data_IF_793023148288
#
_entry.id   IF_793023148288
#
_cell.length_a   1.000
_cell.length_b   1.000
_cell.length_c   1.000
_cell.angle_alpha   90.00
_cell.angle_beta   90.00
_cell.angle_gamma   90.00
#
_symmetry.space_group_name_H-M   'P 1'
#
loop_
_entity.id
_entity.type
_entity.pdbx_description
1 polymer ?
#
# COMPACT_ATOMS: atom_id res chain seq x y z
N UNK A 1 -27.73 21.41 -29.54
CA UNK A 1 -26.69 20.44 -29.05
C UNK A 1 -25.42 20.34 -29.93
N UNK A 2 -24.20 20.81 -29.49
CA UNK A 2 -23.05 21.04 -30.40
C UNK A 2 -22.56 19.00 -30.54
N UNK A 3 -22.08 18.77 -31.82
CA UNK A 3 -21.37 17.62 -31.79
C UNK A 3 -20.30 17.07 -30.60
N UNK A 4 -19.86 18.03 -29.98
CA UNK A 4 -19.11 17.33 -29.30
C UNK A 4 -19.96 17.20 -27.78
N UNK A 5 -21.18 17.85 -27.35
CA UNK A 5 -21.69 17.15 -26.36
C UNK A 5 -23.15 16.30 -26.62
N UNK A 6 -23.00 15.67 -28.17
CA UNK A 6 -23.41 14.27 -27.94
C UNK A 6 -22.43 13.22 -28.16
N UNK A 7 -21.22 13.42 -28.80
CA UNK A 7 -20.44 12.40 -28.48
C UNK A 7 -20.49 12.37 -26.98
N UNK A 8 -19.54 13.33 -26.39
CA UNK A 8 -20.09 12.78 -24.86
C UNK A 8 -20.65 12.32 -23.86
N UNK A 9 -21.65 12.56 -24.45
CA UNK A 9 -22.80 11.98 -23.70
C UNK A 9 -23.22 10.62 -24.70
N UNK A 10 -22.53 9.84 -25.35
CA UNK A 10 -22.68 8.63 -26.13
C UNK A 10 -21.55 8.16 -25.29
N UNK A 11 -20.06 8.54 -25.10
CA UNK A 11 -18.89 8.54 -24.49
C UNK A 11 -19.37 7.91 -23.04
N UNK A 12 -20.29 8.80 -22.62
CA UNK A 12 -20.38 8.47 -20.97
C UNK A 12 -21.75 7.26 -21.06
N UNK A 13 -22.26 7.22 -21.71
CA UNK A 13 -23.28 6.45 -21.87
C UNK A 13 -22.85 4.78 -22.20
N UNK A 14 -22.16 4.49 -23.34
CA UNK A 14 -21.07 3.41 -23.39
C UNK A 14 -19.94 3.43 -22.41
N UNK A 15 -19.69 3.91 -21.31
CA UNK A 15 -18.87 4.18 -20.44
C UNK A 15 -19.64 3.59 -19.24
N UNK A 16 -20.83 3.93 -19.17
CA UNK A 16 -21.99 3.60 -17.89
C UNK A 16 -22.06 1.74 -18.50
N UNK A 17 -22.60 1.63 -19.53
CA UNK A 17 -23.25 0.57 -20.11
C UNK A 17 -22.10 -0.88 -19.52
N UNK A 18 -20.41 -0.16 -20.10
CA UNK A 18 -19.18 -0.99 -19.50
C UNK A 18 -19.18 -1.05 -18.14
N UNK A 19 -19.49 -0.03 -17.34
CA UNK A 19 -19.37 -0.42 -15.67
C UNK A 19 -20.32 -1.45 -15.73
N UNK A 20 -21.34 -1.47 -15.98
CA UNK A 20 -22.81 -2.34 -15.37
C UNK A 20 -22.39 -3.83 -15.67
N UNK A 21 -21.51 -4.42 -17.09
CA UNK A 21 -21.40 -5.23 -17.49
C UNK A 21 -19.53 -6.04 -17.11
N UNK A 22 -18.97 -5.20 -16.72
CA UNK A 22 -17.49 -5.63 -16.23
C UNK A 22 -17.20 -4.93 -14.61
N UNK A 23 -16.96 -6.16 -13.94
CA UNK A 23 -15.72 -5.70 -12.68
C UNK A 23 -15.16 -4.13 -12.79
N UNK A 24 -15.65 -3.16 -12.08
CA UNK A 24 -15.11 -1.78 -12.31
C UNK A 24 -13.08 -2.00 -12.08
N UNK A 25 -12.85 -1.62 -12.97
CA UNK A 25 -11.23 -1.40 -13.03
C UNK A 25 -10.58 -0.24 -12.30
N UNK A 26 -10.16 -0.73 -10.96
CA UNK A 26 -9.35 -0.02 -9.87
C UNK A 26 -7.54 0.00 -9.97
N UNK A 27 -7.14 1.40 -10.17
CA UNK A 27 -5.94 1.13 -10.88
C UNK A 27 -4.91 0.92 -9.36
N UNK A 28 -4.14 0.16 -9.86
CA UNK A 28 -2.79 -0.59 -9.45
C UNK A 28 -2.29 0.10 -8.33
N UNK A 29 -1.56 -0.12 -7.15
CA UNK A 29 -1.24 0.78 -6.07
C UNK A 29 0.04 0.37 -6.00
N UNK A 30 1.23 0.78 -6.20
CA UNK A 30 2.53 0.45 -5.60
C UNK A 30 2.48 0.42 -4.15
N UNK A 31 1.80 1.29 -2.99
CA UNK A 31 1.96 0.97 -1.75
C UNK A 31 1.79 -0.83 -1.61
N UNK A 32 0.24 -0.43 -1.80
CA UNK A 32 -0.45 -2.17 -1.85
C UNK A 32 0.47 -3.63 -1.91
N UNK A 33 0.76 -3.16 -3.28
CA UNK A 33 1.78 -4.26 -4.01
C UNK A 33 3.08 -4.32 -3.02
N UNK A 34 3.39 -3.47 -2.80
CA UNK A 34 4.53 -3.37 -2.40
C UNK A 34 4.45 -4.62 -0.67
N UNK A 35 3.57 -3.11 0.33
CA UNK A 35 2.76 -4.16 1.78
C UNK A 35 2.37 -5.43 1.57
N UNK A 36 2.07 -5.99 0.26
CA UNK A 36 1.47 -7.09 0.17
C UNK A 36 3.21 -8.17 0.07
N UNK A 37 3.65 -7.79 -0.57
CA UNK A 37 5.08 -8.76 -0.90
C UNK A 37 5.67 -8.47 0.30
N UNK A 38 5.87 -7.31 0.85
CA UNK A 38 6.60 -7.35 2.18
C UNK A 38 5.83 -8.14 3.05
N UNK A 39 4.64 -8.63 3.52
CA UNK A 39 4.11 -9.22 4.54
C UNK A 39 3.92 -10.79 4.15
N UNK A 40 3.93 -10.86 3.06
CA UNK A 40 3.10 -12.41 2.12
C UNK A 40 4.86 -13.29 1.91
N UNK A 41 5.68 -12.58 1.88
CA UNK A 41 6.93 -13.04 1.04
C UNK A 41 6.92 -13.08 -0.08
N UNK A 42 8.05 -13.54 -0.68
CA UNK A 42 8.36 -13.51 -2.56
C UNK A 42 7.57 -14.70 -2.99
N UNK A 43 6.90 -14.92 -4.25
CA UNK A 43 6.26 -16.15 -4.66
C UNK A 43 7.12 -15.63 -6.26
N UNK A 44 6.28 -16.81 -7.37
CA UNK A 44 6.98 -17.23 -8.40
C UNK A 44 6.69 -15.66 -9.28
N UNK A 45 5.97 -15.48 -8.90
CA UNK A 45 5.45 -13.44 -9.69
C UNK A 45 6.22 -12.38 -9.34
N UNK A 46 6.48 -12.48 -7.84
CA UNK A 46 7.50 -11.42 -7.29
C UNK A 46 8.36 -11.00 -8.08
N UNK A 47 9.45 -11.24 -8.94
CA UNK A 47 10.03 -10.44 -9.77
C UNK A 47 9.72 -9.82 -10.88
N UNK A 48 8.23 -10.51 -11.70
CA UNK A 48 7.43 -9.22 -12.57
C UNK A 48 6.85 -8.39 -11.41
N UNK A 49 6.48 -8.25 -10.52
CA UNK A 49 5.86 -7.04 -9.71
C UNK A 49 6.54 -6.57 -9.09
N UNK A 50 8.07 -6.81 -9.14
CA UNK A 50 9.17 -5.75 -8.64
C UNK A 50 9.65 -4.70 -9.52
N UNK A 51 9.46 -5.83 -10.87
CA UNK A 51 9.69 -4.72 -12.28
C UNK A 51 8.52 -3.34 -12.72
N UNK A 52 7.45 -4.33 -12.56
CA UNK A 52 5.98 -3.33 -12.54
C UNK A 52 6.14 -2.59 -11.53
N UNK A 53 7.14 -2.57 -10.30
CA UNK A 53 6.59 -1.34 -8.98
C UNK A 53 7.98 -0.25 -9.94
N UNK A 54 9.02 -0.70 -10.04
CA UNK A 54 9.96 0.33 -11.05
C UNK A 54 9.37 0.63 -12.28
N UNK A 55 9.33 0.06 -12.93
CA UNK A 55 8.23 0.75 -14.23
C UNK A 55 7.52 2.04 -13.65
N UNK A 56 7.00 2.05 -12.68
CA UNK A 56 6.10 3.29 -11.60
C UNK A 56 7.24 4.72 -11.19
N UNK A 57 8.62 4.03 -11.28
CA UNK A 57 9.14 5.18 -10.39
C UNK A 57 9.53 6.29 -11.67
N UNK A 58 9.05 7.61 -11.03
CA UNK A 58 9.39 8.94 -11.74
C UNK A 58 10.61 9.42 -11.67
N UNK A 59 10.95 10.36 -12.63
CA UNK A 59 12.41 10.63 -13.08
C UNK A 59 13.17 11.41 -12.07
N UNK A 60 12.20 11.75 -10.87
CA UNK A 60 13.42 12.30 -9.82
C UNK A 60 13.44 11.04 -8.87
N UNK A 61 13.23 9.48 -8.78
CA UNK A 61 13.51 8.68 -8.25
C UNK A 61 12.47 8.66 -7.19
N UNK A 62 11.18 8.87 -6.88
CA UNK A 62 10.09 9.06 -6.22
C UNK A 62 8.89 8.05 -6.93
N UNK A 63 7.74 7.52 -6.17
CA UNK A 63 6.83 6.54 -6.65
C UNK A 63 5.34 7.41 -6.08
N UNK A 64 4.53 7.56 -7.10
CA UNK A 64 3.30 8.06 -6.50
C UNK A 64 3.08 9.30 -7.23
N UNK A 65 1.50 10.32 -6.62
CA UNK A 65 1.64 11.24 -7.82
C UNK A 65 2.29 12.49 -7.64
N UNK A 66 2.94 12.86 -8.62
CA UNK A 66 3.79 14.31 -7.79
C UNK A 66 3.68 15.50 -7.37
N UNK A 67 1.93 15.47 -7.80
CA UNK A 67 1.53 16.71 -7.17
C UNK A 67 1.00 16.17 -5.65
N UNK A 68 1.25 15.04 -5.50
CA UNK A 68 0.47 14.92 -3.69
C UNK A 68 1.98 14.60 -2.63
N UNK A 69 2.61 15.33 -2.67
CA UNK A 69 4.29 15.07 -1.96
C UNK A 69 4.38 14.47 -1.13
N UNK A 70 3.30 14.45 0.19
CA UNK A 70 3.20 13.95 1.40
C UNK A 70 2.80 13.02 1.45
N UNK A 71 1.68 12.18 0.87
CA UNK A 71 1.47 10.82 0.07
C UNK A 71 2.80 10.36 -0.73
N UNK A 72 3.61 10.87 -1.43
CA UNK A 72 4.60 10.17 -2.15
C UNK A 72 5.33 9.65 -1.23
N UNK A 73 5.44 10.41 -0.21
CA UNK A 73 6.54 9.70 0.32
C UNK A 73 6.58 8.52 0.91
N UNK A 74 5.44 8.26 1.45
CA UNK A 74 5.04 6.95 2.08
C UNK A 74 4.96 5.63 0.73
N UNK A 75 4.51 6.22 -0.42
CA UNK A 75 4.85 5.50 -1.27
C UNK A 75 6.01 5.04 -1.45
N UNK A 76 7.02 5.93 -1.49
CA UNK A 76 8.73 5.86 -2.15
C UNK A 76 9.45 4.74 -0.97
N UNK A 77 8.88 4.78 0.48
CA UNK A 77 9.18 4.29 1.19
C UNK A 77 9.02 2.77 1.60
N UNK A 78 7.93 2.67 1.18
CA UNK A 78 7.35 1.09 0.86
C UNK A 78 8.00 0.75 -0.14
N UNK A 79 8.36 1.11 -1.30
CA UNK A 79 8.87 0.49 -2.73
C UNK A 79 10.40 0.40 -2.48
N UNK A 80 11.00 1.57 -1.52
CA UNK A 80 12.43 1.16 -1.34
C UNK A 80 12.45 0.19 -0.27
N UNK A 81 11.77 -0.25 0.49
CA UNK A 81 11.83 -1.19 1.38
C UNK A 81 11.89 -2.35 0.71
N UNK A 82 10.71 -2.77 -0.27
CA UNK A 82 10.51 -3.68 -0.89
C UNK A 82 11.15 -3.96 -1.66
N UNK A 83 12.00 -3.54 -2.99
CA UNK A 83 13.39 -3.26 -3.60
C UNK A 83 14.33 -4.11 -2.77
N UNK A 84 14.81 -2.99 -1.39
CA UNK A 84 15.75 -3.59 -1.05
C UNK A 84 15.65 -5.01 -0.45
N UNK A 85 14.37 -5.64 0.18
CA UNK A 85 14.35 -6.88 0.67
C UNK A 85 14.14 -8.19 -0.38
N UNK A 86 13.34 -7.39 -1.48
CA UNK A 86 13.26 -8.66 -2.54
C UNK A 86 14.23 -8.88 -4.00
N UNK A 87 14.39 -7.25 -4.23
CA UNK A 87 15.34 -7.48 -5.07
C UNK A 87 16.70 -7.60 -5.45
N UNK A 88 17.37 -8.39 -6.55
CA UNK A 88 18.01 -8.89 -6.69
C UNK A 88 18.80 -8.91 -7.94
N UNK A 89 18.64 -7.64 -8.33
CA UNK A 89 18.93 -7.06 -10.51
C UNK A 89 19.73 -6.23 -9.88
N UNK A 90 20.33 -5.75 -10.79
CA UNK A 90 20.59 -4.26 -11.04
C UNK A 90 20.26 -2.97 -11.13
N UNK A 91 18.88 -3.62 -11.65
CA UNK A 91 17.69 -2.58 -11.89
C UNK A 91 17.19 -2.68 -10.62
N UNK A 92 16.79 -3.49 -9.93
CA UNK A 92 16.43 -3.33 -8.24
C UNK A 92 17.07 -2.47 -7.81
N UNK A 93 18.57 -2.37 -7.47
CA UNK A 93 19.30 -1.48 -6.84
C UNK A 93 19.41 -0.13 -7.59
N UNK A 94 19.33 0.11 -8.81
CA UNK A 94 19.52 1.65 -8.99
C UNK A 94 18.27 2.17 -8.62
N UNK A 95 16.73 1.48 -8.87
CA UNK A 95 16.04 2.12 -8.62
C UNK A 95 15.82 2.42 -7.08
N UNK A 96 16.11 1.23 -6.13
CA UNK A 96 16.03 1.99 -4.66
C UNK A 96 17.11 3.11 -4.48
N UNK A 97 18.35 2.88 -5.12
CA UNK A 97 19.09 4.13 -4.99
C UNK A 97 18.74 5.25 -5.55
N UNK A 98 17.96 5.43 -6.63
CA UNK A 98 16.90 6.69 -6.62
C UNK A 98 16.16 7.18 -5.69
N UNK A 99 15.42 6.01 -5.05
CA UNK A 99 14.58 6.10 -4.36
C UNK A 99 14.83 6.67 -2.91
N UNK A 100 16.11 6.36 -2.64
CA UNK A 100 16.88 6.85 -1.54
C UNK A 100 17.03 8.24 -1.71
N UNK A 101 17.52 8.84 -2.73
CA UNK A 101 18.33 9.66 -3.20
C UNK A 101 16.62 11.00 -3.08
N UNK A 102 15.99 10.34 -3.92
CA UNK A 102 14.72 11.32 -3.43
C UNK A 102 14.23 11.81 -2.18
N UNK A 103 14.27 10.68 -1.16
CA UNK A 103 14.11 10.85 0.17
C UNK A 103 15.08 11.78 1.14
N UNK A 104 16.06 11.65 0.85
CA UNK A 104 17.23 12.57 1.17
C UNK A 104 17.81 13.91 0.93
N UNK A 105 16.51 13.86 -0.46
CA UNK A 105 17.01 15.45 -0.75
C UNK A 105 15.43 15.75 -0.41
N UNK A 106 14.65 15.67 0.12
CA UNK A 106 13.55 16.20 0.88
C UNK A 106 14.12 16.69 2.08
N UNK A 107 15.15 16.05 2.81
CA UNK A 107 15.55 16.48 3.87
C UNK A 107 16.70 17.33 3.84
N UNK A 108 17.48 17.21 2.99
CA UNK A 108 17.77 18.58 2.89
C UNK A 108 17.66 19.65 2.15
N UNK A 109 16.47 19.78 1.65
CA UNK A 109 15.84 21.25 1.60
C UNK A 109 14.54 21.39 2.84
N UNK A 110 14.44 20.93 3.83
CA UNK A 110 14.20 21.20 5.10
C UNK A 110 12.77 21.01 4.79
N UNK A 111 12.04 20.20 3.65
CA UNK A 111 10.55 19.37 3.71
C UNK A 111 9.88 18.70 4.99
N UNK A 112 8.93 19.27 5.02
CA UNK A 112 8.38 18.41 6.55
C UNK A 112 6.88 17.80 6.06
N UNK A 113 6.46 16.93 6.41
CA UNK A 113 5.15 16.17 6.32
C UNK A 113 4.11 17.60 6.77
N UNK A 114 2.96 17.73 5.78
CA UNK A 114 1.72 19.18 6.51
C UNK A 114 0.83 18.07 6.78
N UNK A 115 0.06 17.13 5.33
CA UNK A 115 -1.06 16.87 5.32
C UNK A 115 -1.07 15.31 5.87
N UNK A 116 -1.10 14.48 6.43
CA UNK A 116 -0.91 12.72 6.60
C UNK A 116 -2.12 12.25 5.41
N UNK A 117 -1.68 11.09 4.83
CA UNK A 117 -2.43 10.22 3.80
C UNK A 117 -3.11 9.41 4.98
N UNK A 118 -4.22 8.59 4.76
CA UNK A 118 -5.02 7.81 5.63
C UNK A 118 -4.04 6.65 6.35
N UNK A 119 -3.78 7.00 7.60
CA UNK A 119 -2.37 6.13 8.71
C UNK A 119 -1.26 6.55 8.43
N UNK A 120 -0.92 7.13 7.79
CA UNK A 120 0.82 7.56 7.93
C UNK A 120 1.12 7.92 8.97
N UNK A 121 0.54 8.45 9.91
CA UNK A 121 1.44 8.42 11.18
C UNK A 121 1.68 7.71 11.83
N UNK A 122 0.71 6.13 11.58
CA UNK A 122 0.91 5.20 12.22
C UNK A 122 1.97 4.15 10.79
N UNK A 123 1.47 4.77 9.50
CA UNK A 123 2.34 3.80 9.06
C UNK A 123 4.29 4.09 8.67
N UNK A 124 4.58 5.77 9.08
CA UNK A 124 5.53 5.71 8.75
C UNK A 124 6.79 5.72 9.78
N UNK A 125 6.22 5.87 11.11
CA UNK A 125 7.03 5.72 11.93
C UNK A 125 7.61 3.76 11.95
N UNK A 126 6.72 2.98 11.73
CA UNK A 126 6.54 1.97 10.94
C UNK A 126 7.52 1.20 10.26
N UNK A 127 7.59 2.02 8.87
CA UNK A 127 7.96 2.19 7.95
C UNK A 127 9.56 2.71 7.79
N UNK A 128 9.79 3.46 8.88
CA UNK A 128 11.30 4.06 9.16
C UNK A 128 11.92 3.28 10.43
N UNK A 129 11.37 2.36 11.23
CA UNK A 129 11.71 1.32 12.13
C UNK A 129 12.41 0.39 11.15
N UNK A 130 11.44 -0.30 10.29
CA UNK A 130 12.01 -1.33 9.12
C UNK A 130 13.37 -1.16 8.58
N UNK A 131 13.24 0.68 7.76
CA UNK A 131 14.35 0.94 7.15
C UNK A 131 15.35 0.89 8.20
N UNK A 132 15.54 1.35 9.53
CA UNK A 132 16.85 0.84 10.39
C UNK A 132 17.22 -0.06 10.53
N UNK A 133 16.22 -1.34 11.08
CA UNK A 133 16.35 -2.80 10.68
C UNK A 133 16.91 -3.25 9.59
N UNK A 134 16.75 -2.59 8.49
CA UNK A 134 17.17 -3.21 7.25
C UNK A 134 18.89 -2.35 6.89
N UNK A 135 19.57 -1.05 7.70
CA UNK A 135 20.28 -0.43 8.03
C UNK A 135 20.50 0.88 6.47
N UNK A 136 19.19 0.98 5.96
CA UNK A 136 18.85 1.86 5.14
C UNK A 136 18.92 3.26 6.27
N UNK A 137 19.87 3.99 6.51
CA UNK A 137 19.59 4.86 7.73
C UNK A 137 19.13 6.06 7.04
N UNK A 138 17.67 6.87 7.11
CA UNK A 138 16.73 7.98 6.79
C UNK A 138 16.74 8.76 8.10
N UNK A 139 16.74 10.03 7.95
CA UNK A 139 16.42 11.36 8.58
C UNK A 139 14.91 10.88 9.12
N UNK A 140 14.59 11.14 10.42
CA UNK A 140 13.17 11.42 10.87
C UNK A 140 12.91 12.88 10.98
N UNK A 141 13.40 13.45 10.35
CA UNK A 141 13.28 15.10 10.32
C UNK A 141 11.88 15.69 9.80
N UNK A 142 11.83 14.95 8.77
CA UNK A 142 10.65 15.28 7.53
C UNK A 142 9.11 14.74 8.74
N UNK A 143 9.57 13.76 9.73
CA UNK A 143 8.26 13.18 9.73
C UNK A 143 8.14 13.17 10.92
N UNK A 144 8.47 14.15 12.24
CA UNK A 144 8.90 14.27 13.21
C UNK A 144 7.63 14.50 13.87
N UNK A 145 6.26 15.62 13.40
CA UNK A 145 5.14 15.52 13.68
C UNK A 145 4.23 14.37 13.85
N UNK A 146 4.38 13.22 12.63
CA UNK A 146 3.53 12.42 12.11
C UNK A 146 3.91 11.26 13.58
N UNK A 147 5.27 11.41 13.87
CA UNK A 147 5.75 10.14 14.83
C UNK A 147 5.16 10.31 16.11
N UNK A 148 5.21 11.72 16.05
CA UNK A 148 4.46 12.40 17.74
C UNK A 148 2.41 12.10 17.87
N UNK A 149 2.24 11.69 16.42
CA UNK A 149 0.58 11.65 16.26
C UNK A 149 0.39 10.02 16.25
N UNK A 150 1.43 9.33 15.49
CA UNK A 150 1.87 7.54 15.80
C UNK A 150 1.43 7.45 17.00
N UNK A 151 2.45 8.38 17.74
CA UNK A 151 2.84 7.74 19.49
C UNK A 151 1.46 7.52 20.24
N UNK A 152 0.96 9.31 19.46
CA UNK A 152 -0.56 9.50 20.75
C UNK A 152 -1.68 8.23 20.02
N UNK A 153 -1.57 8.04 18.68
CA UNK A 153 -3.05 7.28 18.29
C UNK A 153 -2.72 6.03 18.28
N UNK A 154 -1.50 5.39 18.23
CA UNK A 154 -1.37 3.52 19.32
C UNK A 154 -1.63 3.90 20.60
N UNK A 155 -1.68 4.37 21.58
CA UNK A 155 -2.24 5.03 22.72
C UNK A 155 -4.05 4.61 22.39
N UNK A 156 -4.25 5.47 21.79
CA UNK A 156 -5.80 5.77 21.97
C UNK A 156 -6.16 4.10 20.74
N UNK A 157 -5.47 3.52 20.32
CA UNK A 157 -5.74 2.17 19.36
C UNK A 157 -6.45 0.83 20.32
N UNK A 158 -5.05 0.95 21.77
CA UNK A 158 -5.33 0.02 22.57
C UNK A 158 -6.98 0.08 23.27
N UNK A 159 -7.46 1.39 23.55
CA UNK A 159 -8.75 1.45 24.32
C UNK A 159 -9.73 1.37 23.33
N UNK A 160 -9.99 0.64 22.21
CA UNK A 160 -11.08 1.06 21.32
C UNK A 160 -11.34 -0.53 21.12
N UNK A 161 -12.58 -0.65 21.96
CA UNK A 161 -13.18 -2.66 22.02
C UNK A 161 -13.09 -3.14 20.76
N UNK A 162 -14.07 -2.42 19.37
CA UNK A 162 -14.42 -2.92 18.09
C UNK A 162 -13.33 -2.19 17.23
N UNK A 163 -12.52 -2.36 16.64
CA UNK A 163 -11.08 -1.48 16.11
C UNK A 163 -11.95 -1.72 14.41
N UNK A 164 -12.65 -2.90 14.17
CA UNK A 164 -12.98 -3.50 13.06
C UNK A 164 -14.14 -2.68 12.35
N UNK A 165 -14.49 -2.06 13.34
CA UNK A 165 -15.96 -1.27 13.25
C UNK A 165 -15.34 0.47 12.96
N UNK A 166 -14.02 0.77 13.05
CA UNK A 166 -13.60 2.32 12.92
C UNK A 166 -12.87 2.05 11.66
N UNK A 167 -12.59 3.30 11.17
CA UNK A 167 -11.56 3.56 9.81
C UNK A 167 -10.36 3.29 10.31
N UNK A 168 -9.72 2.90 11.72
CA UNK A 168 -8.65 2.69 11.89
C UNK A 168 -8.32 1.47 10.88
N UNK A 169 -9.07 0.45 10.83
CA UNK A 169 -8.78 -0.85 10.48
C UNK A 169 -8.69 -0.59 9.06
N UNK A 170 -8.60 0.17 8.34
CA UNK A 170 -7.84 0.19 6.69
C UNK A 170 -6.41 0.54 6.89
N UNK A 171 -5.74 0.93 7.72
CA UNK A 171 -4.34 0.93 8.10
C UNK A 171 -3.52 -0.59 9.09
N UNK A 172 -4.79 -1.03 9.20
CA UNK A 172 -3.98 -2.38 10.37
C UNK A 172 -2.68 -2.79 9.83
N UNK A 173 -2.52 -2.99 8.60
CA UNK A 173 -0.80 -3.62 8.78
C UNK A 173 0.32 -2.31 9.70
N UNK A 174 -0.08 -1.41 9.73
CA UNK A 174 1.15 -0.71 10.04
C UNK A 174 0.79 -1.05 11.80
N UNK A 175 -0.16 -1.23 12.16
CA UNK A 175 -0.11 -1.63 14.02
C UNK A 175 -0.84 -2.89 14.36
N UNK A 176 -0.97 -3.50 13.66
CA UNK A 176 -2.00 -4.82 13.78
C UNK A 176 -0.96 -6.08 14.28
N UNK A 177 -0.83 -6.59 15.63
CA UNK A 177 -0.21 -7.92 16.17
C UNK A 177 -0.68 -8.92 16.16
N UNK A 178 -2.27 -9.25 16.58
CA UNK A 178 -2.63 -10.36 16.50
C UNK A 178 -3.89 -10.49 15.76
N UNK A 179 -3.79 -11.44 14.70
CA UNK A 179 -5.00 -11.80 13.77
C UNK A 179 -6.27 -11.99 14.25
N UNK A 180 -7.32 -11.34 14.32
CA UNK A 180 -8.88 -11.70 15.11
C UNK A 180 -9.79 -12.35 14.06
N UNK A 181 -10.48 -13.47 14.18
CA UNK A 181 -11.23 -13.34 12.48
C UNK A 181 -12.43 -12.52 12.37
N UNK A 182 -12.61 -11.47 13.37
CA UNK A 182 -13.69 -10.46 13.14
C UNK A 182 -13.29 -9.45 12.45
N UNK A 183 -12.01 -9.23 12.37
CA UNK A 183 -11.54 -8.13 11.18
C UNK A 183 -11.45 -8.79 9.50
N UNK A 184 -11.73 -10.12 9.30
CA UNK A 184 -12.29 -10.23 8.18
C UNK A 184 -13.89 -10.21 7.70
N UNK A 185 -14.33 -8.92 7.08
CA UNK A 185 -15.19 -8.27 6.94
C UNK A 185 -16.36 -9.00 5.69
N UNK A 186 -17.11 -8.44 5.37
CA UNK A 186 -18.15 -9.30 4.05
C UNK A 186 -17.25 -8.97 3.19
N UNK A 187 -16.72 -8.55 2.45
CA UNK A 187 -15.32 -8.61 1.36
C UNK A 187 -14.17 -9.63 1.70
N UNK A 188 -14.64 -10.40 2.21
CA UNK A 188 -12.95 -11.33 2.96
C UNK A 188 -11.87 -10.72 3.38
N UNK A 189 -11.78 -9.31 2.97
CA UNK A 189 -10.59 -8.59 3.53
C UNK A 189 -10.55 -8.06 4.34
N UNK A 190 -9.23 -7.45 5.35
CA UNK A 190 -9.30 -6.53 6.74
C UNK A 190 -9.40 -5.26 5.93
N UNK A 191 -10.29 -4.43 6.36
CA UNK A 191 -10.71 -3.29 5.73
C UNK A 191 -10.80 -2.79 5.11
N UNK A 192 -11.15 -3.11 3.72
CA UNK A 192 -11.03 -3.56 2.30
C UNK A 192 -9.75 -2.89 1.78
N UNK A 193 -8.65 -3.11 2.37
CA UNK A 193 -6.82 -2.90 2.06
C UNK A 193 -6.55 -4.00 1.67
N UNK A 194 -6.11 -4.32 0.63
CA UNK A 194 -4.94 -5.39 0.69
C UNK A 194 -3.73 -5.89 1.24
N UNK A 195 -2.82 -4.55 1.81
CA UNK A 195 -2.17 -4.05 2.31
C UNK A 195 -2.60 -5.16 4.27
N UNK A 196 -3.50 -4.36 4.59
CA UNK A 196 -4.11 -4.98 6.18
C UNK A 196 -4.32 -6.34 6.01
N UNK A 197 -4.93 -6.95 4.85
CA UNK A 197 -5.42 -8.17 4.85
C UNK A 197 -4.18 -9.18 4.55
N UNK A 198 -3.21 -8.06 3.80
CA UNK A 198 -2.00 -9.13 3.62
C UNK A 198 -1.09 -9.36 4.72
N UNK A 199 -0.80 -7.57 5.76
CA UNK A 199 -0.91 -8.34 7.92
C UNK A 199 -1.35 -9.55 8.16
N UNK A 200 -2.71 -9.10 7.98
CA UNK A 200 -3.42 -10.19 8.62
C UNK A 200 -3.35 -11.90 8.58
N UNK A 201 -2.89 -12.01 7.16
CA UNK A 201 -2.99 -13.39 6.36
C UNK A 201 -1.14 -14.08 7.09
N UNK A 202 -0.18 -12.85 6.61
CA UNK A 202 1.02 -13.15 7.51
C UNK A 202 0.79 -13.93 8.91
N UNK A 203 0.21 -12.75 9.76
CA UNK A 203 0.42 -13.33 11.20
C UNK A 203 -0.68 -14.75 11.27
N UNK A 204 -1.62 -14.86 10.67
CA UNK A 204 -2.66 -16.13 11.24
C UNK A 204 -1.99 -17.40 10.65
N UNK A 205 -0.56 -17.38 9.31
CA UNK A 205 -0.44 -18.28 8.81
C UNK A 205 -0.50 -19.60 9.45
N UNK A 206 -0.28 -19.91 10.64
CA UNK A 206 0.26 -21.51 11.54
C UNK A 206 -1.17 -20.88 12.57
N UNK A 207 -2.36 -20.56 12.20
CA UNK A 207 -3.53 -21.07 13.25
C UNK A 207 -4.50 -21.79 12.38
N UNK A 208 -4.72 -23.16 13.00
CA UNK A 208 -5.67 -24.01 11.96
C UNK A 208 -7.10 -23.44 12.74
N UNK A 209 -7.27 -22.59 13.25
CA UNK A 209 -8.88 -22.88 13.75
C UNK A 209 -9.32 -20.94 12.60
N UNK A 210 -7.89 -20.23 11.95
CA UNK A 210 -8.01 -19.55 10.85
C UNK A 210 -8.61 -19.30 9.73
N UNK A 211 -8.46 -21.02 9.55
CA UNK A 211 -8.02 -21.91 8.18
C UNK A 211 -9.35 -21.35 7.15
N UNK A 212 -10.38 -20.99 7.48
CA UNK A 212 -11.64 -20.60 6.64
C UNK A 212 -11.50 -19.18 6.32
N UNK A 213 -10.94 -18.49 7.49
CA UNK A 213 -10.81 -16.37 7.13
C UNK A 213 -9.60 -16.51 6.24
N UNK A 214 -8.76 -17.40 6.39
CA UNK A 214 -7.28 -17.39 5.72
C UNK A 214 -7.94 -17.13 4.42
N UNK A 215 -8.41 -18.60 4.15
CA UNK A 215 -8.93 -18.38 3.03
C UNK A 215 -9.57 -17.42 2.29
N UNK A 216 -10.65 -17.13 2.63
CA UNK A 216 -11.56 -15.74 2.38
C UNK A 216 -10.38 -15.00 2.08
N UNK A 217 -9.39 -14.26 2.79
CA UNK A 217 -8.66 -13.20 2.78
C UNK A 217 -7.15 -13.63 1.59
N UNK A 218 -7.16 -14.77 1.11
CA UNK A 218 -6.56 -15.26 0.10
C UNK A 218 -7.11 -15.19 -1.00
N UNK A 219 -8.62 -15.24 -1.08
CA UNK A 219 -9.52 -15.01 -2.13
C UNK A 219 -9.45 -13.12 -2.64
N UNK A 220 -9.97 -12.71 -1.43
CA UNK A 220 -9.64 -11.76 -1.52
C UNK A 220 -8.77 -10.62 -1.97
N UNK A 221 -7.45 -10.99 -1.59
CA UNK A 221 -5.97 -10.61 -2.55
C UNK A 221 -5.92 -10.75 -3.86
N UNK A 222 -6.43 -12.21 -4.37
CA UNK A 222 -6.59 -12.65 -5.64
C UNK A 222 -7.62 -11.57 -6.11
N UNK A 223 -8.91 -11.41 -5.97
CA UNK A 223 -9.87 -10.99 -6.29
C UNK A 223 -9.37 -9.21 -6.78
N UNK A 224 -8.18 -9.10 -5.65
CA UNK A 224 -7.42 -7.35 -5.68
C UNK A 224 -6.68 -6.99 -7.03
N UNK A 225 -6.05 -8.66 -7.21
CA UNK A 225 -5.03 -8.28 -8.50
C UNK A 225 -5.98 -7.97 -9.95
N UNK A 226 -6.68 -9.18 -9.40
CA UNK A 226 -7.40 -9.43 -10.88
C UNK A 226 -8.49 -8.32 -11.31
N UNK A 227 -8.61 -7.22 -10.37
CA UNK A 227 -9.19 -5.77 -10.74
C UNK A 227 -8.46 -4.98 -11.27
N UNK A 228 -7.21 -5.04 -10.82
CA UNK A 228 -6.07 -4.22 -10.76
C UNK A 228 -5.53 -3.89 -12.52
N UNK A 229 -6.21 -5.57 -13.47
CA UNK A 229 -5.97 -5.18 -14.76
C UNK A 229 -4.75 -5.62 -15.31
N UNK A 230 -3.25 -5.56 -14.23
CA UNK A 230 -2.15 -5.95 -15.05
C UNK A 230 -2.10 -7.08 -15.20
N UNK A 231 -2.47 -8.09 -15.05
CA UNK A 231 -1.83 -9.32 -15.39
C UNK A 231 -1.42 -10.24 -14.74
N UNK A 232 -0.54 -9.60 -13.32
CA UNK A 232 0.57 -10.03 -12.67
C UNK A 232 -0.21 -10.13 -11.16
N UNK A 233 -0.33 -11.24 -10.84
CA UNK A 233 -1.09 -11.99 -9.82
C UNK A 233 -0.16 -11.08 -8.35
N UNK A 234 0.81 -10.56 -8.11
CA UNK A 234 1.45 -9.53 -6.58
C UNK A 234 0.87 -8.65 -6.70
N UNK A 235 0.29 -7.85 -8.15
CA UNK A 235 0.11 -6.86 -8.42
C UNK A 235 -1.43 -6.13 -8.26
N UNK A 236 -1.93 -5.53 -6.86
CA UNK A 236 -2.79 -5.41 -6.66
C UNK A 236 -3.74 -3.87 -6.73
N UNK A 237 -4.85 -3.48 -6.86
CA UNK A 237 -5.29 -2.39 -6.73
C UNK A 237 -5.12 -1.82 -5.61
N UNK A 238 -5.38 -0.31 -5.30
CA UNK A 238 -5.47 0.33 -4.25
C UNK A 238 -7.58 0.08 -3.65
N UNK A 239 -7.61 -0.03 -2.63
CA UNK A 239 -8.39 -0.10 -1.96
C UNK A 239 -9.83 1.12 -1.81
#
# INVERSE_FOLDING_TARGET
MNNLETHLVDDLRDTLQAIAREPGSVSASVYETAQMIMHLGPTPSTPAALNWIIDQQKSDGGWGLVHLPDARQVVTLTAVLALHQFGQSDHTRQAKEAGLAYLHQLTEQGYFMHTPSNGAELIIPRLLAEADQAGLALSRAPYQKMIEKGERRQLLLQMIPQIEKTQAIFSWEAFGVEPKPEYVDGSGGVGHSPAATARWLALAQNNPVLAEKRAQAQAYLRGASAVAQIGIPDVVAAA
#
